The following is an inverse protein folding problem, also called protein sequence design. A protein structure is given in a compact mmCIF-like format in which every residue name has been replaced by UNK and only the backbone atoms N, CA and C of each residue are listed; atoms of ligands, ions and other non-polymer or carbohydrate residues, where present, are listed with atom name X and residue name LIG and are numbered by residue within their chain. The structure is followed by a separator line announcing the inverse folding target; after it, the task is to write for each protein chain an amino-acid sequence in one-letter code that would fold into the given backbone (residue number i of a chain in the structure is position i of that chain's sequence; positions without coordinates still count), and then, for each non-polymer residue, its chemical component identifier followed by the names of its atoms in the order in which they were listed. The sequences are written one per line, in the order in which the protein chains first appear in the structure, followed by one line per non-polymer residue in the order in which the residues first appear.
data_IF_574506869125
#
_entry.id   IF_574506869125
#
_cell.length_a   1.000
_cell.length_b   1.000
_cell.length_c   1.000
_cell.angle_alpha   90.00
_cell.angle_beta   90.00
_cell.angle_gamma   90.00
#
_symmetry.space_group_name_H-M   'P 1'
#
loop_
_entity.id
_entity.type
_entity.pdbx_description
1 polymer ?
#
# COMPACT_ATOMS: atom_id res chain seq x y z
N UNK A 1 -19.49 13.35 -10.23
CA UNK A 1 -18.92 11.96 -10.29
C UNK A 1 -17.98 12.37 -11.35
N UNK A 2 -17.94 12.57 -12.85
CA UNK A 2 -16.97 12.76 -13.48
C UNK A 2 -15.55 13.64 -12.86
N UNK A 3 -15.86 14.85 -12.09
CA UNK A 3 -14.67 15.39 -11.92
C UNK A 3 -14.06 15.11 -10.72
N UNK A 4 -14.57 14.54 -9.71
CA UNK A 4 -13.48 14.03 -9.01
C UNK A 4 -13.04 12.75 -9.48
N UNK A 5 -13.29 11.74 -10.31
CA UNK A 5 -12.82 10.97 -11.01
C UNK A 5 -11.31 11.64 -11.95
N UNK A 6 -11.64 12.90 -12.24
CA UNK A 6 -10.95 13.28 -13.05
C UNK A 6 -9.88 13.72 -12.43
N UNK A 7 -10.13 14.89 -11.42
CA UNK A 7 -8.97 15.43 -10.16
C UNK A 7 -8.03 14.05 -9.68
N UNK A 8 -8.66 13.10 -9.50
CA UNK A 8 -8.10 11.47 -8.71
C UNK A 8 -7.12 11.04 -9.73
N UNK A 9 -7.31 11.24 -10.76
CA UNK A 9 -6.79 10.29 -11.92
C UNK A 9 -5.30 11.58 -12.61
N UNK A 10 -5.76 12.85 -12.48
CA UNK A 10 -4.53 14.00 -12.49
C UNK A 10 -3.36 13.71 -11.46
N UNK A 11 -4.03 13.81 -9.96
CA UNK A 11 -3.08 13.44 -9.35
C UNK A 11 -2.19 11.96 -8.84
N UNK A 12 -2.87 11.01 -9.41
CA UNK A 12 -2.15 9.59 -9.58
C UNK A 12 -1.56 9.66 -11.29
N UNK A 13 -1.36 10.47 -11.61
CA UNK A 13 -0.36 10.44 -12.81
C UNK A 13 0.74 11.31 -12.37
N UNK A 14 0.75 12.54 -11.55
CA UNK A 14 1.80 12.81 -10.99
C UNK A 14 2.67 12.31 -9.81
N UNK A 15 2.11 11.53 -9.27
CA UNK A 15 3.14 10.71 -8.12
C UNK A 15 3.33 9.34 -8.42
N UNK A 16 4.04 8.57 -7.75
CA UNK A 16 3.97 6.89 -7.13
C UNK A 16 3.67 6.74 -6.13
N UNK A 17 3.89 7.22 -4.96
CA UNK A 17 3.61 7.15 -3.67
C UNK A 17 2.80 8.42 -2.74
N UNK A 18 1.99 8.16 -2.55
CA UNK A 18 1.19 8.96 -1.53
C UNK A 18 0.95 8.56 -0.34
N UNK A 19 0.45 9.79 0.69
CA UNK A 19 -0.24 9.52 2.43
C UNK A 19 -1.81 10.30 1.79
N UNK A 20 -2.26 9.14 2.85
CA UNK A 20 -3.70 9.60 3.18
C UNK A 20 -4.16 10.55 4.10
N UNK A 21 -4.42 11.83 3.79
CA UNK A 21 -5.14 12.49 4.35
C UNK A 21 -6.44 12.41 4.60
N UNK A 22 -6.36 12.06 6.12
CA UNK A 22 -7.78 11.89 6.66
C UNK A 22 -8.83 13.26 6.72
N UNK A 23 -8.41 14.20 6.94
CA UNK A 23 -9.08 15.73 7.36
C UNK A 23 -9.40 15.96 5.91
N UNK A 24 -8.89 15.38 4.93
CA UNK A 24 -9.35 16.34 3.38
C UNK A 24 -10.27 14.88 2.40
N UNK A 25 -9.81 13.75 3.36
CA UNK A 25 -9.98 12.46 2.71
C UNK A 25 -9.60 12.17 1.21
N UNK A 26 -8.13 12.28 1.14
CA UNK A 26 -8.12 13.07 -0.36
C UNK A 26 -6.57 12.19 -0.29
N UNK A 27 -5.61 11.62 -1.54
CA UNK A 27 -4.13 11.61 -1.25
C UNK A 27 -3.45 12.89 -1.28
N UNK A 28 -2.34 12.67 -0.91
CA UNK A 28 -1.45 13.98 -1.06
C UNK A 28 0.07 12.85 -1.57
N UNK A 29 0.44 13.24 -2.47
CA UNK A 29 1.84 13.15 -3.40
C UNK A 29 2.67 13.04 -2.29
N UNK A 30 4.32 11.89 -1.98
CA UNK A 30 5.16 11.95 -1.18
C UNK A 30 6.04 12.15 -2.11
N UNK A 31 6.58 13.65 -2.36
CA UNK A 31 7.46 14.01 -3.01
C UNK A 31 9.23 13.89 -2.51
N UNK A 32 9.27 13.04 -1.50
CA UNK A 32 10.40 12.97 -0.90
C UNK A 32 10.33 11.20 -0.35
N UNK A 33 9.65 10.39 -1.48
CA UNK A 33 9.62 9.30 -1.37
C UNK A 33 11.74 8.51 -0.68
N UNK A 34 11.33 8.21 0.78
CA UNK A 34 12.76 7.60 0.48
C UNK A 34 12.62 6.27 0.52
N UNK A 35 13.31 5.41 0.24
CA UNK A 35 13.52 4.09 -0.05
C UNK A 35 15.36 3.62 -0.01
N UNK A 36 15.20 2.54 0.50
CA UNK A 36 16.49 1.66 0.43
C UNK A 36 16.99 0.63 -0.81
N UNK A 37 17.86 0.83 -1.64
CA UNK A 37 17.75 -0.36 -2.74
C UNK A 37 18.02 -1.48 -2.46
N UNK A 38 17.04 -2.42 -2.95
CA UNK A 38 17.00 -3.73 -2.70
C UNK A 38 18.11 -4.68 -2.38
N UNK A 39 19.11 -4.22 -3.42
CA UNK A 39 20.38 -5.39 -2.80
C UNK A 39 21.04 -4.86 -1.37
N UNK A 40 20.87 -3.83 -1.32
CA UNK A 40 21.37 -3.31 -0.01
C UNK A 40 20.63 -3.80 1.42
N UNK A 41 19.57 -4.58 1.53
CA UNK A 41 18.45 -5.26 2.39
C UNK A 41 19.57 -6.98 2.70
N UNK A 42 20.49 -6.59 3.32
CA UNK A 42 21.56 -8.29 3.50
C UNK A 42 20.15 -8.94 4.97
N UNK A 43 20.56 -10.33 4.28
CA UNK A 43 20.13 -11.37 5.31
C UNK A 43 18.29 -11.48 5.68
N UNK A 44 18.06 -11.05 4.54
CA UNK A 44 16.41 -11.25 4.39
C UNK A 44 16.12 -11.93 2.95
N UNK A 45 16.66 -12.80 2.19
CA UNK A 45 16.29 -12.57 0.81
C UNK A 45 14.97 -13.97 0.89
N UNK A 46 14.75 -14.53 1.62
CA UNK A 46 13.56 -15.44 1.80
C UNK A 46 12.12 -14.23 1.77
N UNK A 47 12.46 -13.68 2.96
CA UNK A 47 11.37 -11.99 2.90
C UNK A 47 11.47 -11.32 1.77
N UNK A 48 12.68 -11.05 1.12
CA UNK A 48 12.88 -10.08 -0.12
C UNK A 48 11.94 -11.02 -1.23
N UNK A 49 12.64 -12.47 -1.23
CA UNK A 49 11.73 -13.25 -3.09
C UNK A 49 10.06 -12.59 -2.35
N UNK A 50 9.69 -13.47 -1.50
CA UNK A 50 8.39 -13.64 -1.01
C UNK A 50 7.46 -12.33 -1.04
N UNK A 51 8.25 -11.41 -0.86
CA UNK A 51 7.52 -10.10 -1.10
C UNK A 51 7.68 -9.21 -2.34
N UNK A 52 8.44 -9.40 -3.09
CA UNK A 52 8.95 -9.19 -4.58
C UNK A 52 7.88 -9.72 -5.13
N UNK A 53 8.04 -11.41 -5.65
CA UNK A 53 7.16 -11.71 -6.05
C UNK A 53 5.97 -11.51 -5.80
N UNK A 54 5.18 -11.58 -4.76
CA UNK A 54 3.84 -11.12 -4.38
C UNK A 54 3.45 -9.88 -5.15
N UNK A 55 4.17 -9.17 -4.86
CA UNK A 55 3.78 -7.29 -5.16
C UNK A 55 4.21 -7.58 -7.05
N UNK A 56 4.75 -8.04 -7.28
CA UNK A 56 4.77 -8.30 -8.94
C UNK A 56 3.66 -9.13 -9.44
N UNK A 57 3.46 -10.35 -8.99
CA UNK A 57 1.85 -11.07 -9.98
C UNK A 57 0.74 -9.73 -9.07
N UNK A 58 0.65 -8.87 -7.99
CA UNK A 58 -0.24 -8.16 -8.01
C UNK A 58 -0.22 -6.60 -9.36
N UNK A 59 0.90 -6.28 -9.73
CA UNK A 59 1.09 -5.61 -10.36
C UNK A 59 0.97 -5.74 -11.91
N UNK A 60 1.20 -6.80 -12.02
CA UNK A 60 0.30 -7.75 -13.37
C UNK A 60 -0.94 -7.98 -13.51
N UNK A 61 -1.75 -7.70 -12.80
CA UNK A 61 -3.30 -7.59 -12.40
C UNK A 61 -3.19 -9.42 -12.08
N UNK A 62 -2.66 -10.22 -11.65
CA UNK A 62 -3.03 -11.63 -11.20
C UNK A 62 -3.52 -11.25 -9.42
N UNK A 63 -4.10 -12.13 -9.01
CA UNK A 63 -4.82 -11.74 -7.85
C UNK A 63 -3.42 -12.48 -6.82
N UNK A 64 -3.54 -11.46 -5.56
CA UNK A 64 -2.32 -12.31 -4.67
C UNK A 64 -2.74 -12.11 -2.85
N UNK A 65 -2.18 -12.39 -2.64
CA UNK A 65 -2.61 -12.28 -0.78
C UNK A 65 -1.98 -11.02 -0.19
N UNK A 66 -2.88 -10.03 0.85
CA UNK A 66 -2.30 -9.47 1.74
C UNK A 66 -1.40 -9.90 2.53
N UNK A 67 -0.04 -8.70 2.97
CA UNK A 67 0.80 -9.49 3.37
C UNK A 67 1.08 -8.55 4.66
N UNK A 68 1.68 -9.48 6.07
CA UNK A 68 1.15 -8.78 7.36
C UNK A 68 3.38 -9.28 7.56
N UNK A 69 4.05 -8.08 7.48
CA UNK A 69 5.52 -8.39 8.14
C UNK A 69 5.30 -8.05 9.60
N UNK A 70 5.54 -9.22 10.36
CA UNK A 70 5.98 -9.33 12.02
C UNK A 70 7.20 -9.03 12.65
N UNK A 71 8.24 -8.72 13.49
CA UNK A 71 9.03 -8.61 14.13
C UNK A 71 9.44 -7.57 14.70
N UNK A 72 10.44 -7.57 15.81
CA UNK A 72 11.30 -6.59 16.00
C UNK A 72 11.18 -5.17 15.34
N UNK A 73 11.50 -4.11 16.15
CA UNK A 73 11.15 -2.73 15.74
C UNK A 73 12.48 -2.56 14.72
N UNK A 74 12.77 -2.34 13.76
CA UNK A 74 14.30 -2.01 13.55
C UNK A 74 14.76 -2.53 12.60
N UNK A 75 13.58 -3.79 12.08
CA UNK A 75 14.50 -5.07 11.19
C UNK A 75 14.12 -4.90 10.18
N UNK A 76 14.27 -3.52 9.35
CA UNK A 76 13.79 -3.01 7.86
C UNK A 76 12.31 -3.39 6.83
N UNK A 77 11.56 -4.04 7.78
CA UNK A 77 10.13 -4.54 7.71
C UNK A 77 9.39 -3.16 6.64
N UNK A 78 9.53 -2.23 6.78
CA UNK A 78 9.29 -0.88 6.05
C UNK A 78 9.81 -0.36 4.91
N UNK A 79 11.53 -0.70 5.02
CA UNK A 79 12.07 -0.36 4.30
C UNK A 79 12.19 -1.32 3.26
N UNK A 80 11.67 -3.04 3.15
CA UNK A 80 11.79 -3.96 2.60
C UNK A 80 10.43 -3.86 1.72
N UNK A 81 8.96 -3.10 2.19
CA UNK A 81 8.11 -2.76 1.21
C UNK A 81 8.44 -1.48 0.47
N UNK A 82 8.85 -0.75 0.95
CA UNK A 82 9.22 0.34 -0.06
C UNK A 82 10.19 0.22 -1.16
N UNK A 83 11.08 -0.23 -0.78
CA UNK A 83 12.46 -0.91 -1.69
C UNK A 83 11.91 -1.77 -3.13
N UNK A 84 11.06 -2.96 -2.63
CA UNK A 84 10.21 -3.73 -3.60
C UNK A 84 9.30 -2.85 -4.25
N UNK A 85 8.35 -2.17 -3.67
CA UNK A 85 7.35 -1.06 -4.14
C UNK A 85 8.70 -0.29 -5.21
N UNK A 86 9.34 0.04 -5.15
CA UNK A 86 10.30 1.20 -5.88
C UNK A 86 10.62 0.27 -6.74
N UNK A 87 11.52 -0.48 -6.66
CA UNK A 87 12.14 -1.33 -8.10
C UNK A 87 11.01 -1.74 -9.15
N UNK A 88 9.86 -2.33 -8.36
CA UNK A 88 8.93 -2.69 -9.27
C UNK A 88 8.02 -1.54 -9.93
N UNK A 89 8.02 -0.88 -9.49
CA UNK A 89 7.41 1.02 -10.28
C UNK A 89 7.93 1.41 -11.05
N UNK A 90 9.57 1.21 -10.90
CA UNK A 90 10.56 1.69 -12.05
C UNK A 90 9.79 0.87 -13.37
N UNK A 91 9.22 -0.36 -13.70
CA UNK A 91 8.68 -1.40 -14.74
C UNK A 91 7.33 -0.75 -14.69
N UNK A 92 6.71 -0.64 -13.31
CA UNK A 92 5.34 -0.62 -13.94
C UNK A 92 4.81 0.70 -13.12
N UNK A 93 4.59 1.65 -14.17
CA UNK A 93 3.82 3.10 -13.43
C UNK A 93 2.34 3.45 -12.61
N UNK A 94 1.67 2.54 -13.33
CA UNK A 94 0.81 2.15 -12.59
C UNK A 94 0.64 1.66 -11.34
N UNK A 95 1.57 0.73 -10.87
CA UNK A 95 1.29 0.93 -9.70
C UNK A 95 1.74 1.66 -7.88
N UNK A 96 0.88 1.81 -7.48
CA UNK A 96 0.64 3.30 -6.94
C UNK A 96 0.66 2.86 -5.30
N UNK A 97 1.53 3.76 -4.04
CA UNK A 97 1.52 2.99 -2.96
C UNK A 97 0.76 4.26 -2.51
N UNK A 98 -0.17 3.97 -1.00
CA UNK A 98 -0.67 4.82 -0.72
C UNK A 98 -0.26 4.36 0.78
N UNK A 99 0.55 5.10 1.19
CA UNK A 99 0.92 5.25 2.90
C UNK A 99 -0.25 5.57 3.71
N UNK A 100 -1.17 4.42 4.52
CA UNK A 100 -2.05 5.11 5.28
C UNK A 100 -1.88 5.15 7.23
N UNK A 101 -1.72 5.60 8.13
CA UNK A 101 -1.59 5.78 9.33
C UNK A 101 -2.36 5.06 9.95
N UNK A 102 -1.99 4.15 10.94
CA UNK A 102 -2.58 3.14 11.42
C UNK A 102 -3.47 4.01 12.59
N UNK A 103 -3.68 4.81 13.20
CA UNK A 103 -4.65 5.86 13.42
C UNK A 103 -6.10 5.82 12.75
N UNK A 104 -5.80 5.80 11.64
CA UNK A 104 -6.85 5.86 10.04
C UNK A 104 -7.32 5.10 9.54
N UNK A 105 -7.15 3.84 9.91
CA UNK A 105 -7.31 2.41 10.09
C UNK A 105 -9.03 2.11 8.67
N UNK A 106 -9.69 3.08 9.59
CA UNK A 106 -11.26 2.84 9.34
C UNK A 106 -11.30 3.82 8.12
N UNK A 107 -10.50 4.32 7.38
CA UNK A 107 -10.70 5.03 6.01
C UNK A 107 -10.21 4.21 4.86
N UNK A 108 -9.84 2.92 5.24
CA UNK A 108 -9.86 2.00 4.27
C UNK A 108 -10.64 1.34 3.17
N UNK A 109 -11.99 1.81 3.87
CA UNK A 109 -13.28 1.75 2.87
C UNK A 109 -13.38 2.70 2.45
N UNK A 110 -13.25 3.88 2.72
CA UNK A 110 -13.38 5.33 2.36
C UNK A 110 -12.01 5.37 0.59
N UNK A 111 -10.93 4.68 1.11
CA UNK A 111 -10.09 4.87 0.34
C UNK A 111 -10.40 3.83 -1.27
N UNK A 112 -10.67 2.78 -0.48
CA UNK A 112 -11.51 1.68 -1.57
C UNK A 112 -12.72 2.00 -2.22
N UNK A 113 -13.60 2.79 -1.68
CA UNK A 113 -15.06 3.38 -2.52
C UNK A 113 -14.13 4.55 -3.45
N UNK A 114 -13.04 4.82 -3.44
CA UNK A 114 -12.37 6.59 -3.81
C UNK A 114 -11.67 5.84 -5.11
N UNK A 115 -11.14 4.60 -4.87
CA UNK A 115 -9.61 4.13 -5.70
C UNK A 115 -10.19 3.11 -6.82
N UNK A 116 -10.87 2.18 -6.11
CA UNK A 116 -11.00 0.94 -7.08
C UNK A 116 -11.33 0.89 -7.95
N UNK A 117 -12.62 1.68 -8.21
CA UNK A 117 -13.00 1.79 -9.62
C UNK A 117 -11.94 2.34 -11.22
N UNK A 118 -10.68 2.86 -10.57
CA UNK A 118 -9.78 3.09 -11.15
C UNK A 118 -8.76 2.11 -11.79
N UNK A 119 -9.75 1.80 -12.89
CA UNK A 119 -9.23 0.19 -13.43
C UNK A 119 -7.80 0.51 -14.21
N UNK A 120 -7.08 1.67 -14.19
CA UNK A 120 -5.77 1.93 -15.19
C UNK A 120 -4.72 2.00 -13.73
N UNK A 121 -5.05 1.82 -12.58
CA UNK A 121 -3.89 1.79 -11.25
C UNK A 121 -4.35 0.70 -10.53
N UNK A 122 -2.88 0.00 -10.00
CA UNK A 122 -3.20 -1.13 -9.10
C UNK A 122 -2.41 -0.50 -8.06
N UNK A 123 -3.66 -0.55 -6.64
CA UNK A 123 -3.03 0.59 -5.30
C UNK A 123 -2.65 -0.33 -4.48
N UNK A 124 -1.15 -0.35 -3.48
CA UNK A 124 -1.25 -1.24 -2.47
C UNK A 124 -1.20 -0.30 -1.51
N UNK A 125 -2.21 -0.60 -0.40
CA UNK A 125 -2.28 0.37 1.09
C UNK A 125 -1.36 -0.05 1.86
N UNK A 126 -0.36 0.56 2.27
CA UNK A 126 0.82 0.63 3.12
C UNK A 126 0.86 1.06 4.97
N UNK A 127 0.27 -0.09 5.52
CA UNK A 127 0.31 0.43 6.77
C UNK A 127 1.16 -0.16 7.72
N UNK A 128 1.96 1.49 8.76
CA UNK A 128 3.53 0.81 9.05
C UNK A 128 3.16 1.22 10.76
N UNK A 129 3.76 0.35 11.58
CA UNK A 129 4.17 0.22 12.94
C UNK A 129 2.45 0.15 13.53
N UNK A 130 2.15 -1.66 12.78
CA UNK A 130 0.92 -1.40 13.93
C UNK A 130 1.46 -1.98 14.89
N UNK A 131 0.97 -1.64 15.77
CA UNK A 131 1.24 -2.32 17.23
C UNK A 131 -0.03 -3.38 18.22
N UNK A 132 0.57 -4.61 17.98
CA UNK A 132 -0.33 -5.82 18.65
C UNK A 132 -1.02 -5.47 19.70
N UNK A 133 -0.41 -4.64 21.00
CA UNK A 133 -1.15 -4.28 22.02
C UNK A 133 -2.55 -3.96 22.03
N UNK A 134 -3.08 -3.53 20.87
CA UNK A 134 -4.54 -2.73 20.85
C UNK A 134 -5.55 -4.31 19.70
N UNK A 135 -4.98 -4.95 18.91
CA UNK A 135 -4.87 -6.03 18.00
C UNK A 135 -6.32 -6.59 18.03
N UNK A 136 -6.97 -7.27 18.59
CA UNK A 136 -8.00 -8.00 18.82
C UNK A 136 -9.34 -7.31 18.09
N UNK A 137 -8.98 -5.61 18.12
CA UNK A 137 -9.98 -4.69 17.51
C UNK A 137 -9.37 -3.99 16.13
N UNK A 138 -8.23 -3.68 16.04
CA UNK A 138 -7.49 -3.62 14.94
C UNK A 138 -7.44 -4.32 13.92
N UNK A 139 -6.97 -5.52 14.19
CA UNK A 139 -7.16 -6.76 13.28
C UNK A 139 -8.53 -7.37 12.25
N UNK A 140 -9.58 -7.21 13.57
CA UNK A 140 -10.71 -7.68 13.36
C UNK A 140 -11.41 -7.11 12.28
N UNK A 141 -10.61 -5.40 12.75
CA UNK A 141 -11.45 -4.25 11.18
C UNK A 141 -10.61 -4.60 10.37
N UNK A 142 -9.34 -4.78 10.09
CA UNK A 142 -8.70 -4.75 8.94
C UNK A 142 -9.13 -6.34 7.90
N UNK A 143 -9.12 -7.69 8.70
CA UNK A 143 -9.81 -8.59 8.51
C UNK A 143 -11.37 -8.54 7.70
N UNK A 144 -12.15 -7.45 8.54
CA UNK A 144 -13.58 -7.67 7.78
C UNK A 144 -13.55 -7.00 6.83
N UNK A 145 -12.41 -5.76 7.07
CA UNK A 145 -12.38 -4.22 5.56
C UNK A 145 -12.09 -5.68 4.37
N UNK A 146 -11.43 -6.26 4.42
CA UNK A 146 -10.61 -7.02 3.30
C UNK A 146 -11.11 -8.26 2.83
N UNK A 147 -11.84 -8.55 3.78
CA UNK A 147 -12.96 -9.95 3.64
C UNK A 147 -14.27 -9.06 2.81
N UNK A 148 -14.84 -8.39 3.25
CA UNK A 148 -16.09 -7.71 2.94
C UNK A 148 -15.35 -6.66 1.54
N UNK A 149 -14.26 -6.53 1.38
CA UNK A 149 -14.21 -5.94 -0.38
C UNK A 149 -14.51 -7.29 -1.49
N UNK A 150 -14.39 -8.65 -0.96
CA UNK A 150 -13.95 -9.94 -1.75
C UNK A 150 -15.52 -10.45 -2.10
N UNK A 151 -16.90 -9.84 -1.58
CA UNK A 151 -17.69 -10.83 -1.85
C UNK A 151 -18.64 -9.65 -2.79
N UNK A 152 -18.57 -8.32 -3.43
CA UNK A 152 -19.05 -7.50 -4.23
C UNK A 152 -18.27 -7.37 -5.70
#
# INVERSE_FOLDING_TARGET
MFLSNFLSNFTLSRGNAFIWDSKIKNLKIITNFRFIDLDLLIGIERQKKTIYDNTKNFAEGNFTNNALLWGSRGNGKSSLIKSVFNEINKKNKNLKLIQLNKNNIFDIEIIYEKYANLKNYNFIIFIDDLSFEKIDSDYKIIKSTLDGSIQN
#
